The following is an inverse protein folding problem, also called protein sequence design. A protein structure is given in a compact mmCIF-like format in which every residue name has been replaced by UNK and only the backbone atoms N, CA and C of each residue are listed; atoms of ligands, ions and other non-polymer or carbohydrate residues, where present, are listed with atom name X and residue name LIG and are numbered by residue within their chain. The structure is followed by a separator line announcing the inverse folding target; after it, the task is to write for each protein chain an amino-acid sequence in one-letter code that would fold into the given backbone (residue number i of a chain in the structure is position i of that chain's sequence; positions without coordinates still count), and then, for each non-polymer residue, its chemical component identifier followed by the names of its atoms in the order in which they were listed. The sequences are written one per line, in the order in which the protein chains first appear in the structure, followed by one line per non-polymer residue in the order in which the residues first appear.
data_IF_268245131515
#
_entry.id   IF_268245131515
#
_cell.length_a   1.000
_cell.length_b   1.000
_cell.length_c   1.000
_cell.angle_alpha   90.00
_cell.angle_beta   90.00
_cell.angle_gamma   90.00
#
_symmetry.space_group_name_H-M   'P 1'
#
loop_
_entity.id
_entity.type
_entity.pdbx_description
1 polymer ?
#
# COMPACT_ATOMS: atom_id res chain seq x y z
N UNK A 1 -27.86 2.42 -33.34
CA UNK A 1 -28.03 1.01 -31.92
C UNK A 1 -26.78 1.29 -31.32
N UNK A 2 -26.45 2.43 -30.64
CA UNK A 2 -25.14 2.88 -30.80
C UNK A 2 -24.38 3.73 -29.77
N UNK A 3 -26.07 4.32 -29.04
CA UNK A 3 -25.90 4.67 -27.56
C UNK A 3 -25.19 4.11 -26.57
N UNK A 4 -24.84 2.57 -25.94
CA UNK A 4 -24.23 1.82 -25.30
C UNK A 4 -22.45 2.13 -24.91
N UNK A 5 -21.87 2.89 -25.83
CA UNK A 5 -20.51 2.94 -25.62
C UNK A 5 -20.31 4.40 -24.73
N UNK A 6 -21.22 4.70 -24.00
CA UNK A 6 -20.91 5.76 -23.09
C UNK A 6 -21.18 5.36 -21.85
N UNK A 7 -21.05 4.05 -21.38
CA UNK A 7 -20.77 3.23 -20.08
C UNK A 7 -19.99 4.60 -19.27
N UNK A 8 -20.80 5.16 -18.54
CA UNK A 8 -19.77 6.38 -17.59
C UNK A 8 -18.99 6.10 -16.96
N UNK A 9 -18.29 6.49 -17.58
CA UNK A 9 -16.69 5.98 -16.43
C UNK A 9 -16.67 6.90 -15.25
N UNK A 10 -16.61 6.45 -13.92
CA UNK A 10 -16.84 7.51 -13.08
C UNK A 10 -15.67 8.31 -13.64
N UNK A 11 -15.98 9.31 -12.93
CA UNK A 11 -14.79 10.84 -12.71
C UNK A 11 -14.04 10.38 -11.58
N UNK A 12 -12.99 10.82 -11.98
CA UNK A 12 -11.67 9.90 -11.68
C UNK A 12 -11.88 10.42 -9.74
N UNK A 13 -12.33 11.70 -9.36
CA UNK A 13 -12.12 12.31 -8.03
C UNK A 13 -13.67 10.85 -7.27
N UNK A 14 -13.90 10.71 -7.87
CA UNK A 14 -15.43 9.45 -7.88
C UNK A 14 -14.71 8.41 -7.00
N UNK A 15 -13.60 7.63 -8.41
CA UNK A 15 -13.42 7.07 -7.93
C UNK A 15 -11.90 6.98 -6.83
N UNK A 16 -11.39 7.66 -6.40
CA UNK A 16 -10.72 8.22 -5.41
C UNK A 16 -11.43 8.19 -4.20
N UNK A 17 -12.42 8.55 -4.05
CA UNK A 17 -13.13 8.76 -3.06
C UNK A 17 -14.09 7.12 -2.75
N UNK A 18 -13.51 6.01 -3.77
CA UNK A 18 -14.36 5.11 -3.77
C UNK A 18 -13.52 4.25 -2.66
N UNK A 19 -13.70 3.01 -2.51
CA UNK A 19 -13.23 1.66 -1.50
C UNK A 19 -12.25 1.08 -2.44
N UNK A 20 -12.59 1.29 -3.82
CA UNK A 20 -11.72 -0.14 -4.58
C UNK A 20 -10.47 -0.17 -4.63
N UNK A 21 -9.80 -0.68 -5.28
CA UNK A 21 -8.13 -0.97 -5.59
C UNK A 21 -8.28 -0.32 -7.06
N UNK A 22 -6.85 0.77 -7.17
CA UNK A 22 -7.36 1.79 -8.28
C UNK A 22 -5.62 1.33 -9.03
N UNK A 23 -5.69 0.35 -9.51
CA UNK A 23 -4.77 -0.06 -10.50
C UNK A 23 -3.94 0.95 -11.80
N UNK A 24 -4.58 2.11 -12.16
CA UNK A 24 -4.15 2.89 -13.29
C UNK A 24 -4.22 4.21 -12.15
N UNK A 25 -4.15 4.20 -10.94
CA UNK A 25 -3.76 5.56 -10.08
C UNK A 25 -2.21 6.42 -10.45
N UNK A 26 -2.46 7.17 -10.78
CA UNK A 26 -1.44 8.62 -11.05
C UNK A 26 -0.48 8.45 -9.47
N UNK A 27 0.85 9.16 -10.15
CA UNK A 27 2.02 9.09 -8.46
C UNK A 27 0.62 10.30 -7.42
N UNK A 28 0.39 11.06 -8.09
CA UNK A 28 -0.45 11.85 -6.92
C UNK A 28 -1.52 11.47 -5.94
N UNK A 29 -1.93 10.22 -7.07
CA UNK A 29 -3.45 10.07 -6.35
C UNK A 29 -3.38 8.62 -5.41
N UNK A 30 -1.54 8.08 -5.61
CA UNK A 30 -0.81 7.13 -4.79
C UNK A 30 -0.36 7.94 -3.70
N UNK A 31 -0.13 9.17 -3.43
CA UNK A 31 0.00 9.66 -2.46
C UNK A 31 -0.49 10.38 -1.47
N UNK A 32 -2.05 10.94 -1.62
CA UNK A 32 -2.70 10.94 -1.26
C UNK A 32 -3.93 10.27 -0.76
N UNK A 33 -4.28 9.05 -1.18
CA UNK A 33 -5.16 8.20 -1.07
C UNK A 33 -4.77 7.70 0.47
N UNK A 34 -3.56 7.35 0.70
CA UNK A 34 -3.58 6.89 2.63
C UNK A 34 -3.65 7.67 3.04
N UNK A 35 -3.58 8.92 3.07
CA UNK A 35 -4.46 10.01 3.99
C UNK A 35 -5.97 10.13 4.27
N UNK A 36 -6.47 9.74 2.99
CA UNK A 36 -7.79 9.75 3.26
C UNK A 36 -8.36 8.62 3.21
N UNK A 37 -7.99 7.26 3.06
CA UNK A 37 -8.15 6.17 3.49
C UNK A 37 -7.87 6.29 4.81
N UNK A 38 -6.71 6.69 5.96
CA UNK A 38 -6.82 6.73 6.96
C UNK A 38 -7.95 7.44 7.91
N UNK A 39 -8.61 8.54 7.27
CA UNK A 39 -9.57 9.37 8.04
C UNK A 39 -10.55 8.57 7.71
N UNK A 40 -11.06 7.35 7.05
CA UNK A 40 -12.16 6.79 6.63
C UNK A 40 -12.32 5.26 7.63
N UNK A 41 -11.01 4.49 7.41
CA UNK A 41 -10.80 3.23 8.74
C UNK A 41 -10.64 2.00 7.38
N UNK A 42 -11.26 2.16 6.44
CA UNK A 42 -11.97 1.30 5.17
C UNK A 42 -11.31 2.19 3.68
N UNK A 43 -11.19 0.54 2.91
CA UNK A 43 -10.86 0.52 1.50
C UNK A 43 -9.46 -0.35 1.60
N UNK A 44 -9.21 -0.35 0.18
CA UNK A 44 -8.47 -1.49 -0.70
C UNK A 44 -7.26 -0.63 -0.64
N UNK A 45 -5.94 -0.89 -0.69
CA UNK A 45 -4.72 -0.18 -1.14
C UNK A 45 -4.06 -1.22 -2.59
N UNK A 46 -3.73 -0.66 -3.51
CA UNK A 46 -3.41 -1.27 -4.59
C UNK A 46 -1.70 -1.55 -4.13
N UNK A 47 -1.58 -2.36 -4.74
CA UNK A 47 0.39 -2.94 -4.57
C UNK A 47 1.14 -1.49 -5.36
N UNK A 48 0.72 -1.10 -6.46
CA UNK A 48 1.23 0.47 -6.86
C UNK A 48 1.58 1.35 -5.78
N UNK A 49 -0.21 1.54 -5.31
CA UNK A 49 0.01 2.74 -4.47
C UNK A 49 1.03 2.56 -2.95
N UNK A 50 1.17 1.51 -2.62
CA UNK A 50 1.64 0.83 -1.70
C UNK A 50 3.36 1.06 -1.78
N UNK A 51 3.36 0.47 -2.56
CA UNK A 51 5.06 0.87 -3.38
C UNK A 51 5.32 2.22 -3.36
N UNK A 52 4.83 3.12 -4.41
CA UNK A 52 5.11 4.14 -4.44
C UNK A 52 5.20 5.29 -3.49
N UNK A 53 4.39 4.67 -2.61
CA UNK A 53 3.86 5.66 -0.94
C UNK A 53 5.54 5.20 -0.34
N UNK A 54 5.92 4.26 -0.29
CA UNK A 54 6.83 3.57 0.67
C UNK A 54 8.47 3.84 -0.04
N UNK A 55 8.51 3.92 -1.29
CA UNK A 55 9.78 4.72 -2.05
C UNK A 55 9.53 5.90 -1.93
N UNK A 56 8.51 7.04 -1.47
CA UNK A 56 8.69 8.37 -1.30
C UNK A 56 9.09 8.18 -0.51
N UNK A 57 8.32 7.81 1.17
CA UNK A 57 8.78 7.95 2.13
C UNK A 57 10.39 7.87 2.49
N UNK A 58 10.83 6.33 2.08
CA UNK A 58 12.06 6.57 2.12
C UNK A 58 12.87 7.65 1.36
N UNK A 59 12.50 7.98 0.11
CA UNK A 59 13.47 9.26 -1.00
C UNK A 59 13.86 10.26 0.07
N UNK A 60 12.50 10.56 0.73
CA UNK A 60 12.41 11.57 1.23
C UNK A 60 12.95 11.95 2.45
N UNK A 61 12.97 10.82 3.37
CA UNK A 61 13.56 10.26 4.72
C UNK A 61 15.14 10.44 4.26
N UNK A 62 15.56 9.87 3.60
CA UNK A 62 17.02 9.42 3.33
C UNK A 62 17.60 11.30 3.02
N UNK A 63 16.57 12.07 1.90
CA UNK A 63 17.26 13.14 1.33
C UNK A 63 16.83 14.11 2.27
N UNK A 64 16.14 14.06 3.53
CA UNK A 64 16.00 15.05 4.50
C UNK A 64 16.70 15.02 5.32
N UNK A 65 17.38 13.82 5.84
CA UNK A 65 18.50 13.38 6.60
C UNK A 65 19.76 13.79 6.10
N UNK A 66 20.08 13.88 4.92
CA UNK A 66 21.54 13.91 3.84
C UNK A 66 21.13 15.26 4.16
N UNK A 67 20.38 15.91 3.64
CA UNK A 67 20.18 17.33 3.47
C UNK A 67 20.39 18.42 4.62
N UNK A 68 19.43 18.04 5.95
CA UNK A 68 19.30 18.63 6.75
C UNK A 68 19.64 17.98 8.18
N UNK A 69 21.12 17.35 8.01
CA UNK A 69 21.49 16.31 9.37
C UNK A 69 21.75 17.29 10.58
N UNK A 70 21.97 18.40 10.55
CA UNK A 70 22.47 19.08 11.29
C UNK A 70 21.67 20.64 12.23
N UNK A 71 21.88 21.05 13.35
CA UNK A 71 20.40 21.67 13.71
C UNK A 71 19.21 22.00 13.81
N UNK A 72 18.39 23.06 13.45
CA UNK A 72 17.66 22.72 13.37
C UNK A 72 16.55 21.71 12.56
N UNK A 73 17.28 21.26 11.46
CA UNK A 73 17.06 20.41 10.32
C UNK A 73 17.05 19.30 10.46
N UNK A 74 17.45 18.58 11.91
CA UNK A 74 16.83 17.63 12.82
C UNK A 74 15.82 17.06 13.36
N UNK A 75 15.06 17.96 13.87
CA UNK A 75 14.04 18.67 14.32
C UNK A 75 12.92 18.14 12.95
N UNK A 76 13.06 18.96 12.02
CA UNK A 76 12.30 19.29 10.78
C UNK A 76 12.31 17.42 10.34
N UNK A 77 13.42 17.03 9.95
CA UNK A 77 13.60 16.16 9.57
C UNK A 77 12.70 14.64 10.26
N UNK A 78 12.64 14.99 11.81
CA UNK A 78 12.32 13.89 12.83
C UNK A 78 10.22 13.90 12.55
N UNK A 79 10.29 15.10 12.43
CA UNK A 79 8.28 15.29 12.25
C UNK A 79 7.96 15.46 11.25
N UNK A 80 8.72 16.05 10.21
CA UNK A 80 8.15 14.96 8.77
C UNK A 80 8.17 13.41 9.07
N UNK A 81 9.32 12.11 9.38
CA UNK A 81 9.35 11.34 9.10
C UNK A 81 7.90 10.84 10.35
N UNK A 82 7.94 11.69 11.21
CA UNK A 82 6.46 11.22 12.09
C UNK A 82 5.06 11.48 11.90
N UNK A 83 5.23 12.80 10.80
CA UNK A 83 3.70 12.62 9.76
C UNK A 83 3.47 11.50 9.10
N UNK A 84 4.85 11.38 8.54
CA UNK A 84 4.94 9.94 7.55
C UNK A 84 4.48 8.60 7.77
N UNK A 85 4.96 8.73 9.15
CA UNK A 85 4.73 6.99 9.63
C UNK A 85 3.40 6.55 10.21
N UNK A 86 2.25 7.82 10.20
CA UNK A 86 0.97 7.48 10.50
C UNK A 86 0.16 6.66 9.28
N UNK A 87 0.24 7.20 8.12
CA UNK A 87 0.02 6.42 7.37
C UNK A 87 0.24 4.83 6.70
N UNK A 88 1.63 5.40 7.11
CA UNK A 88 2.73 3.75 6.89
C UNK A 88 1.96 2.92 7.42
N UNK A 89 1.97 3.12 9.35
CA UNK A 89 1.20 1.94 9.57
C UNK A 89 -0.44 1.63 8.98
N UNK A 90 -1.12 2.06 8.21
CA UNK A 90 -2.25 2.62 8.17
C UNK A 90 -2.44 1.63 7.31
N UNK A 91 -1.53 1.72 6.10
CA UNK A 91 -1.25 0.52 5.20
C UNK A 91 -0.58 -0.87 5.66
N UNK A 92 0.10 -1.12 6.80
CA UNK A 92 0.65 -1.83 6.84
C UNK A 92 -1.14 -2.80 7.68
N UNK A 93 -1.12 -2.05 8.43
CA UNK A 93 -2.66 -3.14 9.11
C UNK A 93 -4.03 -3.41 8.15
N UNK A 94 -4.25 -2.51 7.20
CA UNK A 94 -4.40 -2.45 6.14
C UNK A 94 -4.34 -3.71 5.48
N UNK A 95 -2.99 -3.97 5.24
CA UNK A 95 -2.55 -5.36 4.00
C UNK A 95 -2.56 -6.32 4.80
N UNK A 96 -2.56 -6.85 6.27
CA UNK A 96 -2.25 -7.56 7.02
C UNK A 96 -4.38 -7.98 7.35
N UNK A 97 -5.47 -7.36 7.06
CA UNK A 97 -5.93 -7.24 7.03
C UNK A 97 -6.85 -8.29 5.82
N UNK A 98 -6.15 -7.33 4.69
CA UNK A 98 -6.59 -8.22 3.63
C UNK A 98 -5.64 -8.99 3.12
N UNK A 99 -4.71 -9.82 3.77
CA UNK A 99 -4.38 -11.24 4.04
C UNK A 99 -5.38 -12.36 4.99
N UNK A 100 -6.22 -11.70 5.57
CA UNK A 100 -6.98 -12.42 6.77
C UNK A 100 -6.08 -13.13 7.55
N UNK A 101 -4.88 -11.96 7.99
CA UNK A 101 -4.15 -11.79 9.14
C UNK A 101 -4.92 -11.03 10.09
N UNK A 102 -4.48 -10.85 11.60
CA UNK A 102 -4.59 -10.13 12.41
C UNK A 102 -3.45 -8.59 12.48
N UNK A 103 -4.38 -7.31 12.50
CA UNK A 103 -3.48 -6.05 12.13
C UNK A 103 -2.65 -5.64 13.26
N UNK A 104 -2.92 -6.55 14.48
CA UNK A 104 -1.51 -6.71 15.31
C UNK A 104 -0.27 -6.76 15.23
N UNK A 105 -0.04 -7.53 13.90
CA UNK A 105 1.00 -7.86 13.06
C UNK A 105 1.88 -6.89 12.93
N UNK A 106 1.05 -5.94 12.35
CA UNK A 106 2.03 -5.00 11.77
C UNK A 106 2.67 -3.95 13.25
N UNK A 107 1.81 -4.07 14.33
CA UNK A 107 3.24 -3.71 15.53
C UNK A 107 4.63 -3.87 15.31
N UNK A 108 4.86 -5.35 14.92
CA UNK A 108 5.75 -5.84 15.29
C UNK A 108 7.12 -5.11 14.42
N UNK A 109 6.70 -4.90 12.79
CA UNK A 109 7.41 -4.71 12.01
C UNK A 109 7.89 -3.12 12.26
N UNK A 110 6.55 -2.52 12.60
CA UNK A 110 6.80 -1.28 12.75
C UNK A 110 7.93 -0.69 14.09
N UNK A 111 7.51 -1.49 15.24
CA UNK A 111 7.91 -1.15 16.28
C UNK A 111 9.55 -1.17 16.56
N UNK A 112 9.62 -2.54 15.75
CA UNK A 112 11.22 -2.62 15.95
C UNK A 112 12.05 -1.41 14.60
N UNK A 113 11.01 -1.33 13.57
CA UNK A 113 11.75 0.62 13.19
C UNK A 113 11.80 1.41 13.54
N UNK A 114 10.80 1.88 14.61
CA UNK A 114 11.27 2.92 15.85
C UNK A 114 12.18 2.44 16.47
N UNK A 115 12.51 1.56 16.92
CA UNK A 115 13.35 1.08 18.10
C UNK A 115 14.29 1.07 17.22
N UNK A 116 14.60 1.15 16.05
CA UNK A 116 16.06 0.82 15.19
C UNK A 116 16.69 2.37 15.27
N UNK A 117 15.54 3.28 14.95
CA UNK A 117 15.69 5.08 14.90
C UNK A 117 15.86 5.79 16.30
N UNK A 118 15.09 5.18 17.11
CA UNK A 118 15.82 5.50 18.35
C UNK A 118 17.35 5.17 18.60
N UNK A 119 17.93 4.02 18.64
CA UNK A 119 18.95 3.80 18.99
C UNK A 119 19.92 4.51 18.37
N UNK A 120 19.56 4.48 16.92
CA UNK A 120 20.91 5.82 15.93
C UNK A 120 21.14 6.60 15.82
N UNK A 121 19.76 7.47 16.24
CA UNK A 121 19.20 8.58 17.19
C UNK A 121 19.90 9.01 18.61
N UNK A 122 19.65 8.18 19.31
CA UNK A 122 19.82 8.89 21.22
C UNK A 122 20.93 7.64 21.55
N UNK A 123 21.48 6.48 21.75
CA UNK A 123 21.80 5.81 22.48
C UNK A 123 23.45 5.94 21.99
N UNK A 124 23.53 5.94 20.58
CA UNK A 124 25.36 6.29 20.03
C UNK A 124 25.54 7.33 20.60
N UNK A 125 26.03 7.84 22.03
CA UNK A 125 27.60 8.38 22.28
C UNK A 125 28.71 7.91 21.93
N UNK A 126 28.58 6.62 21.43
CA UNK A 126 29.11 5.96 21.08
C UNK A 126 29.57 5.85 19.30
N UNK A 127 31.15 6.23 18.51
CA UNK A 127 31.12 7.12 17.36
C UNK A 127 30.76 5.90 16.24
N UNK A 128 30.48 4.92 16.74
CA UNK A 128 30.08 3.54 15.73
C UNK A 128 28.72 2.99 15.95
N UNK A 129 28.21 3.07 14.63
CA UNK A 129 26.34 2.24 14.52
C UNK A 129 26.67 0.90 14.95
N UNK A 130 26.03 0.60 16.25
CA UNK A 130 26.56 -0.81 16.82
C UNK A 130 26.40 -1.78 15.42
N UNK A 131 26.75 -2.99 14.82
CA UNK A 131 26.67 -3.92 14.39
C UNK A 131 25.39 -4.68 14.36
N UNK A 132 25.16 -4.84 16.32
CA UNK A 132 23.21 -5.15 16.01
C UNK A 132 21.93 -4.03 15.56
N UNK A 133 22.42 -3.06 15.48
CA UNK A 133 21.46 -1.79 15.10
C UNK A 133 21.26 -1.57 13.94
N UNK A 134 22.62 -2.10 13.11
CA UNK A 134 22.05 -2.13 11.42
C UNK A 134 21.74 -3.12 10.97
N UNK A 135 21.68 -4.78 12.10
CA UNK A 135 21.22 -6.11 11.86
C UNK A 135 19.59 -5.86 11.89
N UNK A 136 18.97 -4.99 13.21
CA UNK A 136 17.88 -5.11 13.37
C UNK A 136 17.30 -4.09 12.77
N UNK A 137 17.90 -3.13 12.00
CA UNK A 137 17.14 -2.26 10.65
C UNK A 137 17.04 -3.20 9.48
N UNK A 138 17.63 -3.90 9.18
CA UNK A 138 17.81 -4.70 8.41
C UNK A 138 16.58 -5.81 7.96
N UNK A 139 16.60 -6.54 9.43
CA UNK A 139 15.36 -7.13 9.83
C UNK A 139 14.17 -6.95 9.94
N UNK A 140 13.92 -5.38 10.33
CA UNK A 140 12.60 -4.55 10.20
C UNK A 140 12.45 -4.09 8.53
N UNK A 141 13.66 -3.87 7.87
CA UNK A 141 12.90 -3.60 6.70
C UNK A 141 12.97 -4.72 5.44
N UNK A 142 12.93 -6.01 5.88
CA UNK A 142 13.13 -7.28 5.13
C UNK A 142 11.83 -7.57 5.50
N UNK A 143 11.36 -7.30 6.55
CA UNK A 143 10.07 -7.90 7.43
C UNK A 143 8.64 -6.95 6.36
N UNK A 144 8.69 -5.65 6.25
CA UNK A 144 7.98 -4.87 5.90
C UNK A 144 7.76 -5.19 4.65
N UNK A 145 8.76 -5.37 3.57
CA UNK A 145 9.01 -5.96 2.01
C UNK A 145 7.92 -7.08 1.99
N UNK A 146 8.61 -7.81 2.83
CA UNK A 146 7.56 -9.43 3.06
C UNK A 146 6.42 -9.07 3.08
N UNK A 147 5.66 -7.73 4.23
CA UNK A 147 4.58 -8.24 4.05
C UNK A 147 3.95 -7.03 3.21
N UNK A 148 4.63 -6.10 2.41
CA UNK A 148 3.95 -5.78 1.27
C UNK A 148 4.24 -6.26 0.11
N UNK A 149 4.91 -7.37 -0.17
CA UNK A 149 4.99 -8.73 -1.25
C UNK A 149 3.91 -9.75 -1.54
N UNK A 150 3.35 -9.79 -0.08
CA UNK A 150 1.93 -10.90 0.24
C UNK A 150 1.05 -10.58 -0.53
N UNK A 151 1.17 -11.73 -0.90
CA UNK A 151 -0.07 -11.95 -2.27
C UNK A 151 -1.46 -11.38 -1.70
N UNK A 152 -2.59 -10.54 -1.82
CA UNK A 152 -3.61 -10.46 -1.34
C UNK A 152 -4.57 -11.73 -2.07
N UNK A 153 -5.27 -12.58 -0.54
CA UNK A 153 -6.30 -13.53 -0.80
C UNK A 153 -7.59 -13.59 -1.49
N UNK A 154 -7.66 -12.57 -2.39
CA UNK A 154 -9.23 -12.08 -2.11
C UNK A 154 -9.66 -12.79 -3.85
N UNK A 155 -10.94 -13.28 -4.56
CA UNK A 155 -11.30 -13.33 -5.30
C UNK A 155 -11.53 -12.04 -6.37
N UNK A 156 -11.25 -12.16 -7.60
CA UNK A 156 -11.63 -10.91 -8.12
C UNK A 156 -12.79 -10.94 -8.13
N UNK A 157 -13.51 -10.06 -8.10
CA UNK A 157 -14.79 -9.24 -7.65
C UNK A 157 -15.54 -8.81 -8.59
N UNK A 158 -16.76 -9.50 -9.53
CA UNK A 158 -17.20 -8.31 -10.37
C UNK A 158 -16.84 -8.44 -11.89
N UNK A 159 -15.87 -7.99 -12.41
CA UNK A 159 -15.12 -7.36 -13.34
C UNK A 159 -14.62 -8.87 -14.04
N UNK A 160 -14.28 -9.69 -13.04
CA UNK A 160 -13.59 -10.88 -14.06
C UNK A 160 -14.96 -11.78 -13.83
N UNK A 161 -15.87 -12.19 -13.37
CA UNK A 161 -17.53 -12.58 -13.38
C UNK A 161 -17.70 -12.07 -15.05
N UNK A 162 -17.86 -10.80 -15.24
CA UNK A 162 -18.41 -10.52 -15.94
C UNK A 162 -17.67 -10.76 -17.76
N UNK A 163 -16.58 -10.83 -17.39
CA UNK A 163 -15.56 -10.94 -18.38
C UNK A 163 -15.82 -12.51 -18.29
N UNK A 164 -15.89 -13.32 -18.04
CA UNK A 164 -16.14 -14.69 -17.75
C UNK A 164 -17.63 -15.36 -18.34
N UNK A 165 -18.48 -14.76 -17.68
CA UNK A 165 -19.61 -14.58 -18.10
C UNK A 165 -19.64 -13.89 -19.50
N UNK A 166 -19.29 -12.54 -20.08
CA UNK A 166 -19.38 -12.48 -21.34
C UNK A 166 -18.31 -13.45 -22.65
N UNK A 167 -17.54 -14.18 -21.81
CA UNK A 167 -16.67 -15.08 -22.94
C UNK A 167 -17.73 -16.33 -22.93
N UNK A 168 -18.38 -16.73 -21.95
CA UNK A 168 -19.27 -18.06 -21.75
C UNK A 168 -20.26 -17.48 -22.53
N UNK A 169 -20.50 -16.32 -23.00
CA UNK A 169 -21.85 -15.61 -24.04
C UNK A 169 -21.58 -15.89 -25.94
N UNK A 170 -20.44 -15.49 -25.30
CA UNK A 170 -19.26 -15.52 -26.90
C UNK A 170 -19.15 -16.92 -27.75
N UNK A 171 -19.17 -17.78 -26.74
CA UNK A 171 -18.94 -19.18 -27.25
C UNK A 171 -20.00 -19.56 -26.65
N UNK A 172 -21.06 -19.41 -28.67
CA UNK A 172 -22.14 -20.55 -28.81
C UNK A 172 -22.47 -21.78 -28.21
N UNK A 173 -23.43 -22.02 -27.12
CA UNK A 173 -23.55 -23.47 -26.41
C UNK A 173 -23.80 -24.49 -27.81
N UNK A 174 -23.22 -25.28 -27.76
CA UNK A 174 -23.43 -26.22 -28.92
C UNK A 174 -24.80 -26.86 -28.68
N UNK A 175 -25.90 -25.95 -29.42
CA UNK A 175 -27.10 -26.49 -29.68
C UNK A 175 -27.35 -28.35 -29.87
N UNK A 176 -28.26 -29.12 -28.44
CA UNK A 176 -28.19 -30.23 -28.46
C UNK A 176 -29.66 -30.54 -28.92
N UNK A 177 -29.47 -31.06 -30.66
CA UNK A 177 -30.34 -31.57 -31.31
C UNK A 177 -31.25 -32.76 -30.89
N UNK A 178 -30.78 -33.14 -29.73
CA UNK A 178 -31.33 -34.55 -29.13
C UNK A 178 -33.01 -34.78 -28.78
N UNK A 179 -33.78 -33.61 -29.22
CA UNK A 179 -35.59 -33.65 -29.00
C UNK A 179 -36.13 -33.26 -30.25
N UNK A 180 -35.94 -33.91 -31.35
CA UNK A 180 -36.44 -33.88 -32.30
C UNK A 180 -36.69 -35.53 -33.08
N UNK A 181 -37.44 -35.99 -32.93
CA UNK A 181 -38.29 -37.25 -33.87
C UNK A 181 -37.59 -38.53 -33.70
#
# INVERSE_FOLDING_TARGET
MSIALFSKKPRRVDMMKGFDAMPDATLQECLQRPFYLFARGKGRACRKEIWMFSLFVWIMTRGLSGLFGSGVGVILSGVFSLVMFVPQCALTVRRLHDVRLSGWLAVIPQGLSVVAVILLSGLDKFDDPSPLTIIVLLVAVVSQLVIMCLPSRYPQTAATKENADMAYLGQEVPVDNSMGN
#
